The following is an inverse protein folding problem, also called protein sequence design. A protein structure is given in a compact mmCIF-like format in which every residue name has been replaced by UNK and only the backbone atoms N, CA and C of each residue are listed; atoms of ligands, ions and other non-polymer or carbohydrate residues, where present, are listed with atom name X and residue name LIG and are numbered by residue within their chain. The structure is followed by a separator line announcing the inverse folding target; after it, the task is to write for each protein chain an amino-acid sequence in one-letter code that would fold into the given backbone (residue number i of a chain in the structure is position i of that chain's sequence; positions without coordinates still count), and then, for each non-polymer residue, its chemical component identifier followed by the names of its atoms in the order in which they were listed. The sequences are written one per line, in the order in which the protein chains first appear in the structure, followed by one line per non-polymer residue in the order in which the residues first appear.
data_IF_837980061883
#
_entry.id   IF_837980061883
#
_cell.length_a   1.000
_cell.length_b   1.000
_cell.length_c   1.000
_cell.angle_alpha   90.00
_cell.angle_beta   90.00
_cell.angle_gamma   90.00
#
_symmetry.space_group_name_H-M   'P 1'
#
loop_
_entity.id
_entity.type
_entity.pdbx_description
1 polymer ?
#
# COMPACT_ATOMS: atom_id res chain seq x y z
N UNK A 1 41.72 -4.38 31.36
CA UNK A 1 40.79 -4.27 30.17
C UNK A 1 39.65 -5.18 30.00
N UNK A 2 38.43 -4.23 30.50
CA UNK A 2 36.91 -4.83 30.32
C UNK A 2 36.04 -3.70 30.71
N UNK A 3 35.83 -2.81 29.67
CA UNK A 3 34.82 -1.29 29.85
C UNK A 3 34.17 -0.68 28.61
N UNK A 4 34.62 -1.54 26.95
CA UNK A 4 34.14 -1.09 26.27
C UNK A 4 32.73 -1.84 25.45
N UNK A 5 32.66 -3.00 25.87
CA UNK A 5 31.61 -3.56 25.61
C UNK A 5 30.06 -3.30 25.74
N UNK A 6 30.16 -3.06 26.62
CA UNK A 6 28.58 -2.60 26.80
C UNK A 6 27.65 -1.39 26.02
N UNK A 7 28.33 -0.59 25.53
CA UNK A 7 28.35 0.73 25.10
C UNK A 7 27.21 0.67 23.60
N UNK A 8 27.86 -0.60 22.95
CA UNK A 8 27.66 -0.56 21.64
C UNK A 8 26.15 -2.01 21.65
N UNK A 9 25.73 -2.18 22.60
CA UNK A 9 24.45 -3.31 22.75
C UNK A 9 23.03 -2.84 22.80
N UNK A 10 23.83 -1.38 23.42
CA UNK A 10 22.08 -0.31 24.10
C UNK A 10 21.90 0.33 22.77
N UNK A 11 22.45 0.81 22.10
CA UNK A 11 22.63 1.69 20.64
C UNK A 11 21.53 0.92 19.63
N UNK A 12 21.74 -0.59 19.41
CA UNK A 12 21.05 -1.31 18.57
C UNK A 12 19.73 -1.88 19.42
N UNK A 13 19.26 -1.78 20.65
CA UNK A 13 18.39 -1.98 20.98
C UNK A 13 17.09 -0.83 20.63
N UNK A 14 17.94 0.73 20.78
CA UNK A 14 17.15 1.76 20.46
C UNK A 14 16.46 1.95 19.58
N UNK A 15 17.27 1.48 18.47
CA UNK A 15 17.02 1.34 16.66
C UNK A 15 15.90 0.33 16.61
N UNK A 16 16.01 -0.67 17.32
CA UNK A 16 14.89 -1.07 16.84
C UNK A 16 13.04 -1.00 17.06
N UNK A 17 13.49 0.27 18.09
CA UNK A 17 11.79 0.87 18.02
C UNK A 17 11.18 1.95 17.31
N UNK A 18 12.08 2.28 16.79
CA UNK A 18 11.77 3.88 16.02
C UNK A 18 11.37 3.52 14.37
N UNK A 19 11.32 2.64 14.14
CA UNK A 19 10.26 2.32 13.00
C UNK A 19 8.64 2.01 12.89
N UNK A 20 8.37 1.82 14.19
CA UNK A 20 7.22 1.76 14.41
C UNK A 20 6.15 3.09 14.53
N UNK A 21 6.33 4.19 13.72
CA UNK A 21 5.22 4.87 13.47
C UNK A 21 3.73 4.78 13.27
N UNK A 22 2.62 4.57 14.19
CA UNK A 22 1.27 4.52 13.84
C UNK A 22 1.37 5.54 12.77
N UNK A 23 0.67 5.69 11.88
CA UNK A 23 -0.02 6.51 10.79
C UNK A 23 -1.50 6.51 11.27
N UNK A 24 -1.45 7.35 11.87
CA UNK A 24 -3.13 8.19 12.50
C UNK A 24 -3.51 8.63 10.63
N UNK A 25 -4.37 7.84 10.15
CA UNK A 25 -5.30 7.96 9.22
C UNK A 25 -6.75 9.06 9.30
N UNK A 26 -6.23 10.28 8.99
CA UNK A 26 -7.47 11.22 9.45
C UNK A 26 -7.88 11.85 7.87
N UNK A 27 -8.72 11.49 7.00
CA UNK A 27 -9.23 11.86 5.76
C UNK A 27 -10.55 12.94 6.72
N UNK A 28 -10.07 13.95 6.15
CA UNK A 28 -11.02 15.59 5.88
C UNK A 28 -10.43 15.84 4.15
N UNK A 29 -9.92 15.41 3.57
CA UNK A 29 -9.24 15.48 2.20
C UNK A 29 -10.47 15.61 1.42
N UNK A 30 -11.16 16.38 0.73
CA UNK A 30 -11.98 16.90 -0.48
C UNK A 30 -11.42 15.82 -1.54
N UNK A 31 -12.04 15.02 -1.83
CA UNK A 31 -11.83 14.20 -3.31
C UNK A 31 -11.62 14.88 -4.94
N UNK A 32 -10.64 15.55 -5.12
CA UNK A 32 -10.32 15.58 -6.73
C UNK A 32 -10.06 14.46 -7.07
N UNK A 33 -11.49 14.22 -8.60
CA UNK A 33 -11.55 12.84 -9.72
C UNK A 33 -9.69 13.01 -10.39
N UNK A 34 -9.44 12.13 -10.12
CA UNK A 34 -8.58 11.64 -11.46
C UNK A 34 -8.49 10.08 -11.43
N UNK A 35 -9.87 9.18 -12.20
CA UNK A 35 -9.68 8.25 -12.89
C UNK A 35 -9.96 8.30 -14.37
N UNK A 36 -8.50 8.26 -15.40
CA UNK A 36 -8.95 7.27 -16.63
C UNK A 36 -7.01 6.94 -17.11
N UNK A 37 -6.97 6.49 -17.71
CA UNK A 37 -5.49 5.73 -18.39
C UNK A 37 -4.30 5.56 -17.34
N UNK A 38 -3.84 4.57 -18.20
CA UNK A 38 -2.29 4.43 -19.09
C UNK A 38 -2.18 2.72 -18.86
N UNK A 39 -2.28 2.74 -20.30
CA UNK A 39 -1.72 1.52 -20.44
C UNK A 39 -0.05 1.99 -21.10
N UNK A 40 1.08 0.81 -21.38
CA UNK A 40 2.07 1.30 -21.94
C UNK A 40 2.89 2.11 -21.07
N UNK A 41 4.17 2.03 -20.54
CA UNK A 41 5.58 2.46 -20.63
C UNK A 41 6.47 1.66 -19.05
N UNK A 42 7.30 0.68 -20.04
CA UNK A 42 8.06 0.09 -19.13
C UNK A 42 9.17 0.79 -18.99
N UNK A 43 9.92 1.41 -18.14
CA UNK A 43 11.24 1.45 -18.35
C UNK A 43 12.21 0.56 -17.97
N UNK A 44 13.64 1.05 -19.09
CA UNK A 44 14.58 -0.05 -18.86
C UNK A 44 15.89 0.53 -17.52
N UNK A 45 15.81 -0.32 -16.94
CA UNK A 45 16.52 -0.30 -16.00
C UNK A 45 17.33 -1.43 -15.77
N UNK A 46 18.59 -1.47 -16.15
CA UNK A 46 19.12 -2.77 -16.36
C UNK A 46 20.46 -2.80 -17.46
N UNK A 47 21.91 -1.85 -17.49
CA UNK A 47 22.65 -2.05 -18.34
C UNK A 47 24.55 -1.80 -17.26
N UNK A 48 24.86 -2.51 -16.52
CA UNK A 48 25.88 -3.09 -17.38
C UNK A 48 26.67 -4.68 -15.76
N UNK A 49 26.31 -5.46 -16.62
CA UNK A 49 28.01 -6.58 -17.04
C UNK A 49 27.42 -7.63 -17.40
N UNK A 50 28.15 -7.91 -18.27
CA UNK A 50 28.10 -8.85 -18.98
C UNK A 50 28.13 -10.99 -18.92
N UNK A 51 27.70 -11.42 -19.42
CA UNK A 51 28.17 -13.13 -19.19
C UNK A 51 26.80 -13.46 -19.82
N UNK A 52 26.80 -14.05 -20.74
CA UNK A 52 25.86 -15.20 -21.87
C UNK A 52 24.22 -15.72 -20.92
N UNK A 53 24.41 -16.05 -20.16
CA UNK A 53 23.38 -16.32 -18.65
C UNK A 53 22.59 -15.19 -18.92
N UNK A 54 23.07 -14.23 -18.85
CA UNK A 54 21.96 -12.97 -18.39
C UNK A 54 20.98 -12.45 -19.40
N UNK A 55 20.85 -13.26 -20.86
CA UNK A 55 19.63 -12.78 -21.07
C UNK A 55 17.82 -13.65 -21.19
N UNK A 56 18.19 -14.97 -20.69
CA UNK A 56 16.85 -15.32 -20.02
C UNK A 56 16.29 -14.94 -19.00
N UNK A 57 17.52 -14.14 -17.90
CA UNK A 57 16.97 -13.56 -16.73
C UNK A 57 16.56 -12.42 -17.16
N UNK A 58 16.96 -11.56 -17.75
CA UNK A 58 16.45 -10.14 -18.35
C UNK A 58 15.00 -10.35 -19.08
N UNK A 59 14.74 -11.40 -19.94
CA UNK A 59 13.09 -11.72 -20.03
C UNK A 59 12.01 -12.06 -19.15
N UNK A 60 13.06 -12.94 -18.45
CA UNK A 60 12.06 -13.55 -16.92
C UNK A 60 11.63 -12.00 -15.91
N UNK A 61 12.87 -11.53 -15.69
CA UNK A 61 12.12 -10.24 -15.10
C UNK A 61 11.77 -8.98 -15.70
N UNK A 62 11.90 -8.91 -16.97
CA UNK A 62 10.89 -7.75 -17.71
C UNK A 62 9.70 -8.41 -17.76
N UNK A 63 8.95 -9.46 -17.89
CA UNK A 63 7.84 -10.42 -18.33
C UNK A 63 7.33 -10.76 -16.58
N UNK A 64 8.37 -10.67 -15.67
CA UNK A 64 7.81 -10.68 -13.98
C UNK A 64 7.58 -9.26 -13.97
N UNK A 65 8.11 -8.04 -13.95
CA UNK A 65 7.84 -6.56 -13.99
C UNK A 65 6.66 -6.27 -14.76
N UNK A 66 6.22 -7.20 -15.78
CA UNK A 66 4.84 -6.59 -16.47
C UNK A 66 3.74 -7.13 -15.72
N UNK A 67 3.97 -8.50 -14.87
CA UNK A 67 2.75 -9.12 -14.63
C UNK A 67 2.73 -8.26 -13.08
N UNK A 68 3.81 -8.21 -12.54
CA UNK A 68 3.77 -7.03 -11.84
C UNK A 68 3.74 -5.97 -11.30
N UNK A 69 3.65 -4.80 -12.44
CA UNK A 69 3.06 -3.92 -12.74
C UNK A 69 1.67 -4.10 -13.35
N UNK A 70 0.91 -4.95 -13.26
CA UNK A 70 -0.64 -5.08 -13.65
C UNK A 70 -1.31 -5.63 -12.60
N UNK A 71 -0.55 -6.32 -11.25
CA UNK A 71 -1.49 -6.80 -10.05
C UNK A 71 -1.89 -5.93 -9.16
N UNK A 72 -3.20 -6.16 -9.00
CA UNK A 72 -3.81 -5.42 -7.11
C UNK A 72 -5.04 -7.10 -7.07
N UNK A 73 -4.93 -7.17 -6.15
CA UNK A 73 -5.73 -8.25 -5.57
C UNK A 73 -4.85 -8.62 -4.46
N UNK A 74 -5.89 -10.28 -3.40
CA UNK A 74 -5.05 -11.20 -3.12
C UNK A 74 -3.75 -11.58 -3.59
N UNK A 75 -3.02 -11.76 -3.00
CA UNK A 75 -1.86 -12.49 -3.18
C UNK A 75 -0.93 -12.91 -1.90
N UNK A 76 0.72 -13.43 -2.10
CA UNK A 76 1.24 -13.64 -1.09
C UNK A 76 1.95 -12.73 -0.31
N UNK A 77 3.19 -12.90 0.41
CA UNK A 77 3.75 -12.15 1.14
C UNK A 77 4.82 -11.35 0.35
N UNK A 78 4.97 -10.06 0.41
CA UNK A 78 5.55 -8.86 -0.36
C UNK A 78 7.29 -9.60 -0.69
N UNK A 79 7.85 -9.71 0.04
CA UNK A 79 9.16 -10.40 -0.12
C UNK A 79 9.60 -11.48 -1.30
N UNK A 80 8.73 -12.07 -1.56
CA UNK A 80 8.17 -12.92 -2.80
C UNK A 80 8.65 -12.00 -4.29
N UNK A 81 8.20 -10.67 -4.25
CA UNK A 81 8.57 -9.74 -5.38
C UNK A 81 9.94 -9.63 -5.58
N UNK A 82 10.90 -9.52 -4.91
CA UNK A 82 12.50 -9.20 -4.80
C UNK A 82 13.16 -10.81 -5.06
N UNK A 83 11.90 -11.98 -4.71
CA UNK A 83 12.76 -13.26 -5.51
C UNK A 83 12.25 -13.67 -6.96
N UNK A 84 11.56 -12.29 -7.73
CA UNK A 84 11.19 -12.53 -8.79
C UNK A 84 10.09 -13.62 -8.96
N UNK A 85 9.23 -13.77 -7.55
CA UNK A 85 7.71 -14.59 -7.76
C UNK A 85 6.84 -13.74 -7.70
N UNK A 86 5.45 -14.73 -8.61
CA UNK A 86 4.41 -14.38 -8.42
C UNK A 86 3.60 -14.64 -7.79
N UNK A 87 3.13 -13.16 -7.08
CA UNK A 87 2.05 -13.13 -5.72
C UNK A 87 0.77 -13.81 -5.94
N UNK A 88 0.21 -13.83 -7.35
CA UNK A 88 -1.08 -14.40 -7.48
C UNK A 88 -0.79 -15.65 -7.26
N UNK A 89 0.53 -16.38 -7.46
CA UNK A 89 0.38 -17.80 -7.51
C UNK A 89 0.55 -18.62 -5.74
N UNK A 90 0.85 -17.31 -4.79
CA UNK A 90 0.88 -17.96 -3.41
C UNK A 90 -0.34 -18.99 -3.21
N UNK A 91 -0.32 -19.52 -2.50
CA UNK A 91 -1.30 -20.52 -1.63
C UNK A 91 -1.55 -19.98 -0.47
N UNK A 92 -0.63 -18.72 0.15
CA UNK A 92 -1.01 -17.52 1.29
C UNK A 92 -1.44 -16.75 0.38
N UNK A 93 -3.19 -16.14 1.15
CA UNK A 93 -3.83 -15.12 0.70
C UNK A 93 -3.78 -14.01 1.50
N UNK A 94 -2.78 -13.84 2.90
CA UNK A 94 -2.84 -12.95 3.74
C UNK A 94 -2.43 -11.92 2.85
N UNK A 95 -2.17 -11.15 2.27
CA UNK A 95 -1.98 -10.14 1.59
C UNK A 95 -2.67 -9.67 0.68
N UNK A 96 -3.43 -8.01 0.80
CA UNK A 96 -4.00 -7.67 -0.38
C UNK A 96 -3.29 -6.57 -0.88
N UNK A 97 -3.42 -6.42 -2.46
CA UNK A 97 -2.18 -5.19 -2.77
C UNK A 97 -3.33 -4.15 -3.64
N UNK A 98 -3.04 -3.08 -3.49
CA UNK A 98 -3.31 -2.44 -4.28
C UNK A 98 -2.55 -1.21 -5.28
N UNK A 99 -2.88 -0.96 -6.23
CA UNK A 99 -2.27 0.41 -7.03
C UNK A 99 -2.34 1.57 -6.77
N UNK A 100 -1.54 2.90 -6.49
CA UNK A 100 -1.99 4.22 -5.82
C UNK A 100 -0.92 4.70 -6.95
N UNK A 101 -1.26 5.77 -7.37
CA UNK A 101 -0.72 7.03 -7.71
C UNK A 101 -0.64 7.91 -6.39
N UNK A 102 0.53 8.67 -6.78
CA UNK A 102 1.22 9.77 -5.51
C UNK A 102 1.86 10.77 -6.13
N UNK A 103 1.92 11.65 -5.21
CA UNK A 103 2.56 13.15 -5.67
C UNK A 103 3.66 13.29 -4.49
N UNK A 104 4.94 13.61 -4.93
CA UNK A 104 5.56 14.19 -3.84
C UNK A 104 5.42 15.42 -3.10
N UNK A 105 6.17 15.84 -1.97
CA UNK A 105 5.81 16.81 -1.64
C UNK A 105 6.25 18.14 -2.24
N UNK A 106 5.28 19.61 -2.31
CA UNK A 106 5.55 20.99 -2.98
C UNK A 106 7.02 20.95 -2.30
N UNK A 107 7.49 20.95 -1.56
CA UNK A 107 8.75 21.44 -0.69
C UNK A 107 9.82 20.26 -1.10
N UNK A 108 9.62 19.06 -1.67
CA UNK A 108 10.64 18.37 -2.38
C UNK A 108 10.58 18.12 -3.34
N UNK A 109 9.35 18.60 -3.91
CA UNK A 109 9.69 19.29 -5.70
C UNK A 109 10.56 20.52 -5.83
N UNK A 110 9.87 21.53 -4.95
CA UNK A 110 10.52 22.97 -5.29
C UNK A 110 12.37 22.61 -5.05
N UNK A 111 12.41 21.87 -4.07
CA UNK A 111 14.25 22.20 -3.78
C UNK A 111 14.83 20.72 -5.13
N UNK A 112 14.27 20.48 -5.70
CA UNK A 112 14.58 19.68 -7.00
C UNK A 112 15.09 18.15 -6.43
N UNK A 113 14.99 17.84 -5.42
CA UNK A 113 16.00 16.53 -4.35
C UNK A 113 15.22 15.15 -5.03
N UNK A 114 15.67 14.37 -5.77
CA UNK A 114 15.04 13.16 -6.37
C UNK A 114 15.09 12.18 -4.76
N UNK A 115 16.24 11.73 -4.05
CA UNK A 115 15.43 11.07 -2.64
C UNK A 115 14.68 12.04 -1.79
N UNK A 116 14.44 13.25 -1.30
CA UNK A 116 13.29 13.96 -1.25
C UNK A 116 11.99 13.77 -1.58
N UNK A 117 11.84 13.98 -2.76
CA UNK A 117 10.74 13.63 -4.00
C UNK A 117 10.55 11.69 -4.05
N UNK A 118 11.36 11.10 -3.61
CA UNK A 118 10.89 9.68 -3.69
C UNK A 118 10.41 8.79 -2.53
N UNK A 119 10.80 9.49 -0.99
CA UNK A 119 10.42 9.35 0.15
C UNK A 119 9.30 10.07 0.51
N UNK A 120 8.85 11.58 -0.06
CA UNK A 120 7.13 12.07 0.12
C UNK A 120 6.55 10.99 -0.36
N UNK A 121 6.89 10.86 -2.03
CA UNK A 121 5.65 10.19 -2.97
C UNK A 121 5.42 8.63 -2.41
N UNK A 122 6.48 8.04 -1.62
CA UNK A 122 6.22 6.65 -1.50
C UNK A 122 5.45 6.71 0.13
N UNK A 123 5.78 8.02 1.38
CA UNK A 123 4.91 7.92 2.25
C UNK A 123 3.38 8.64 1.90
N UNK A 124 3.08 9.36 0.81
CA UNK A 124 1.69 9.59 0.14
C UNK A 124 1.15 8.03 -0.37
N UNK A 125 2.08 7.69 -1.29
CA UNK A 125 1.27 6.25 -1.67
C UNK A 125 0.80 5.36 -0.10
N UNK A 126 1.92 5.06 0.72
CA UNK A 126 1.35 4.44 1.70
C UNK A 126 -0.16 4.72 2.26
N UNK A 127 -0.03 5.56 2.53
CA UNK A 127 -1.28 6.80 3.43
C UNK A 127 -2.54 6.29 2.59
N UNK A 128 -2.38 6.76 0.97
CA UNK A 128 -3.71 6.51 0.40
C UNK A 128 -4.09 5.26 0.00
N UNK A 129 -2.95 4.43 -0.20
CA UNK A 129 -3.01 2.93 -0.28
C UNK A 129 -3.42 1.89 0.79
N UNK A 130 -3.29 2.56 2.28
CA UNK A 130 -4.62 1.88 3.25
C UNK A 130 -5.88 2.23 3.20
N UNK A 131 -5.70 3.80 3.11
CA UNK A 131 -7.19 4.28 3.38
C UNK A 131 -8.10 3.64 1.87
N UNK A 132 -7.51 3.63 0.94
CA UNK A 132 -8.11 3.06 -0.26
C UNK A 132 -8.89 1.54 0.01
N UNK A 133 -7.63 0.72 0.31
CA UNK A 133 -7.69 -0.81 0.21
C UNK A 133 -8.87 -1.01 1.71
N UNK A 134 -8.87 -0.25 2.87
CA UNK A 134 -9.99 -0.27 3.63
C UNK A 134 -11.02 0.05 3.31
N UNK A 135 -11.26 0.89 2.49
CA UNK A 135 -12.65 1.97 1.87
C UNK A 135 -13.37 1.30 1.02
N UNK A 136 -12.35 0.37 0.06
CA UNK A 136 -13.07 -0.45 -0.83
C UNK A 136 -13.63 -1.74 -0.09
N UNK A 137 -12.76 -2.20 0.80
CA UNK A 137 -13.94 -3.34 1.62
C UNK A 137 -14.37 -3.12 2.08
N UNK A 138 -14.99 -1.38 2.93
CA UNK A 138 -15.99 -1.37 3.37
C UNK A 138 -17.22 -1.25 2.84
N UNK A 139 -16.92 -0.71 1.57
CA UNK A 139 -17.82 -0.64 0.80
C UNK A 139 -18.52 -1.81 -0.79
N UNK A 140 -17.24 -2.96 -0.36
CA UNK A 140 -17.69 -4.25 -0.60
C UNK A 140 -18.81 -4.84 0.40
N UNK A 141 -18.42 -4.46 1.73
CA UNK A 141 -19.56 -5.01 2.91
C UNK A 141 -20.70 -4.56 2.74
N UNK A 142 -20.89 -2.78 2.64
CA UNK A 142 -21.98 -2.75 2.23
C UNK A 142 -22.61 -2.71 1.02
N UNK A 143 -21.99 -3.30 -0.06
CA UNK A 143 -23.06 -4.00 -0.93
C UNK A 143 -23.32 -5.43 -1.25
N UNK A 144 -22.83 -6.32 -0.39
CA UNK A 144 -22.88 -7.68 0.16
C UNK A 144 -24.02 -7.78 1.16
N UNK A 145 -23.91 -6.95 2.02
CA UNK A 145 -24.49 -6.69 3.11
C UNK A 145 -25.17 -6.05 3.48
N UNK A 146 -26.78 -5.10 2.76
CA UNK A 146 -26.70 -3.56 2.90
C UNK A 146 -27.67 -3.64 4.02
N UNK A 147 -27.00 -2.81 5.08
CA UNK A 147 -27.96 -2.51 6.27
C UNK A 147 -29.25 -1.73 6.54
N UNK A 148 -30.55 -1.91 7.12
CA UNK A 148 -31.56 -1.40 6.55
C UNK A 148 -31.77 0.37 6.82
N UNK A 149 -30.80 0.49 7.92
CA UNK A 149 -30.47 2.14 7.87
C UNK A 149 -29.84 2.23 6.91
N UNK A 150 -29.67 3.39 6.45
CA UNK A 150 -29.01 4.20 4.89
C UNK A 150 -27.92 5.16 5.46
N UNK A 151 -27.49 5.46 6.71
CA UNK A 151 -26.42 6.12 7.25
C UNK A 151 -26.37 5.41 8.58
N UNK A 152 -25.05 5.34 9.34
CA UNK A 152 -24.24 5.13 10.16
C UNK A 152 -23.23 4.55 10.81
N UNK A 153 -22.41 3.92 11.11
CA UNK A 153 -20.60 3.64 11.39
C UNK A 153 -20.66 2.38 11.14
N UNK A 154 -19.51 1.97 10.32
CA UNK A 154 -19.21 0.55 10.35
C UNK A 154 -17.78 0.61 11.11
N UNK A 155 -17.09 -0.28 11.71
CA UNK A 155 -16.27 -0.55 12.68
C UNK A 155 -15.43 -1.99 12.13
N UNK A 156 -14.31 -1.38 11.52
CA UNK A 156 -13.25 -2.62 11.13
C UNK A 156 -12.44 -2.45 12.76
N UNK A 157 -12.39 -3.42 13.42
CA UNK A 157 -11.85 -4.09 14.80
C UNK A 157 -11.42 -5.00 15.39
N UNK A 158 -9.76 -4.94 14.73
CA UNK A 158 -8.61 -6.31 15.44
C UNK A 158 -8.15 -5.98 16.41
N UNK A 159 -8.29 -6.29 17.34
CA UNK A 159 -7.94 -6.16 18.40
C UNK A 159 -6.08 -7.18 18.97
N UNK A 160 -6.27 -8.02 17.64
CA UNK A 160 -5.16 -8.91 18.09
C UNK A 160 -3.80 -8.13 16.96
N UNK A 161 -4.45 -7.50 16.17
CA UNK A 161 -3.46 -6.72 15.55
C UNK A 161 -3.14 -5.06 15.40
N UNK A 162 -3.88 -4.60 16.73
CA UNK A 162 -4.09 -3.17 17.41
C UNK A 162 -4.39 -2.18 16.03
N UNK A 163 -5.46 -2.92 15.45
CA UNK A 163 -5.96 -2.35 13.98
C UNK A 163 -7.20 -1.64 14.37
N UNK A 164 -7.63 -0.46 14.28
CA UNK A 164 -8.85 0.11 14.62
C UNK A 164 -9.24 0.92 13.84
N UNK A 165 -10.29 0.60 12.75
CA UNK A 165 -10.35 1.59 11.38
C UNK A 165 -12.10 1.46 11.62
N UNK A 166 -12.75 3.07 11.20
CA UNK A 166 -14.28 3.15 10.92
C UNK A 166 -14.14 4.37 10.28
N UNK A 167 -15.70 3.86 9.65
CA UNK A 167 -15.62 4.69 8.53
C UNK A 167 -17.45 5.37 9.30
N UNK A 168 -17.86 6.54 8.95
CA UNK A 168 -19.14 6.83 8.30
C UNK A 168 -19.67 5.94 7.42
N UNK A 169 -20.63 5.72 6.99
CA UNK A 169 -21.49 5.32 5.53
C UNK A 169 -22.77 6.28 5.87
N UNK A 170 -22.94 6.21 3.90
CA UNK A 170 -24.66 7.00 4.26
C UNK A 170 -24.82 6.42 2.45
N UNK A 171 -25.55 7.08 2.06
CA UNK A 171 -26.10 7.41 0.63
C UNK A 171 -24.87 7.70 -0.40
N UNK A 172 -24.84 7.02 -1.41
CA UNK A 172 -24.08 7.35 -2.28
C UNK A 172 -24.79 7.68 -3.60
N UNK A 173 -23.72 7.61 -5.34
CA UNK A 173 -24.51 7.49 -5.98
C UNK A 173 -25.20 6.52 -6.50
N UNK A 174 -26.59 6.20 -7.37
CA UNK A 174 -27.05 5.43 -7.99
C UNK A 174 -27.88 4.54 -6.34
N UNK A 175 -28.50 5.10 -5.68
CA UNK A 175 -29.07 4.78 -4.85
C UNK A 175 -28.32 3.77 -3.58
N UNK A 176 -26.72 3.64 -4.17
CA UNK A 176 -25.85 2.67 -3.26
C UNK A 176 -25.69 3.21 -2.03
N UNK A 177 -25.23 2.58 -1.19
CA UNK A 177 -24.08 3.05 0.11
C UNK A 177 -22.68 3.04 0.00
N UNK A 178 -22.26 4.13 0.67
CA UNK A 178 -20.28 3.86 0.49
C UNK A 178 -20.06 4.68 2.00
N UNK A 179 -18.60 4.12 2.14
CA UNK A 179 -18.29 4.74 2.83
C UNK A 179 -17.76 6.03 2.96
N UNK A 180 -18.53 7.10 3.95
CA UNK A 180 -18.01 8.41 4.12
C UNK A 180 -17.08 8.36 5.67
N UNK A 181 -15.98 9.28 5.27
CA UNK A 181 -15.35 9.90 6.65
C UNK A 181 -14.48 9.09 7.70
N UNK A 182 -13.66 8.43 7.03
CA UNK A 182 -12.60 7.11 7.34
C UNK A 182 -11.64 7.57 8.21
N UNK A 183 -11.40 6.83 9.87
CA UNK A 183 -10.80 7.41 10.35
C UNK A 183 -10.11 6.13 11.22
N UNK A 184 -8.72 6.12 11.80
CA UNK A 184 -8.25 5.34 12.60
C UNK A 184 -6.39 4.76 12.55
N UNK A 185 -6.60 3.90 12.74
CA UNK A 185 -5.14 3.26 12.88
C UNK A 185 -5.04 1.74 12.33
N UNK A 186 -4.62 1.47 11.31
CA UNK A 186 -4.08 0.14 10.76
C UNK A 186 -2.42 0.07 10.95
N UNK A 187 -2.15 -1.56 10.91
CA UNK A 187 -0.82 -2.14 11.25
C UNK A 187 -0.94 -3.03 10.04
N UNK A 188 0.18 -3.33 10.03
CA UNK A 188 0.65 -4.65 8.84
C UNK A 188 0.31 -4.62 7.75
N UNK A 189 0.54 -2.80 7.19
CA UNK A 189 0.63 -2.55 5.44
C UNK A 189 2.00 -2.01 5.30
N UNK A 190 2.23 -1.72 3.85
CA UNK A 190 3.49 -1.16 3.43
C UNK A 190 3.31 -0.84 1.94
N UNK A 191 4.52 -0.48 1.41
CA UNK A 191 5.03 -0.72 -0.18
C UNK A 191 5.37 -1.63 -0.46
N UNK A 192 4.68 -2.53 -1.21
CA UNK A 192 5.41 -3.85 -2.14
C UNK A 192 6.72 -3.24 -3.07
N UNK A 193 6.13 -2.42 -3.70
CA UNK A 193 7.45 -1.77 -4.78
C UNK A 193 6.65 -0.20 -5.35
N UNK A 194 7.42 0.34 -5.70
CA UNK A 194 7.15 1.56 -6.55
C UNK A 194 8.13 1.96 -8.04
N UNK A 195 7.62 2.47 -8.88
CA UNK A 195 7.98 3.04 -9.87
C UNK A 195 7.65 4.98 -10.01
N UNK A 196 9.14 5.69 -10.52
CA UNK A 196 8.34 7.22 -10.70
C UNK A 196 7.51 7.19 -12.05
N UNK A 197 6.64 8.22 -12.16
CA UNK A 197 5.70 8.55 -13.20
C UNK A 197 5.56 9.72 -13.95
N UNK A 198 6.58 10.95 -12.35
CA UNK A 198 6.64 11.90 -13.32
C UNK A 198 7.04 12.21 -14.61
N UNK A 199 7.15 13.81 -14.70
CA UNK A 199 8.01 14.45 -16.10
C UNK A 199 9.58 13.48 -15.99
N UNK A 200 9.87 13.12 -17.46
CA UNK A 200 11.23 12.59 -17.33
C UNK A 200 11.09 10.95 -16.25
N UNK A 201 10.46 10.58 -16.18
CA UNK A 201 10.53 9.40 -15.11
C UNK A 201 10.94 9.95 -13.60
N UNK A 202 10.52 11.21 -13.81
CA UNK A 202 11.41 11.87 -12.05
C UNK A 202 10.12 11.64 -10.47
N UNK A 203 9.80 11.38 -9.72
CA UNK A 203 9.92 11.39 -8.82
C UNK A 203 8.75 12.07 -8.08
N UNK A 204 8.99 12.80 -9.10
CA UNK A 204 7.27 14.05 -8.37
C UNK A 204 5.78 13.52 -8.39
N UNK A 205 6.23 12.24 -9.05
CA UNK A 205 4.75 11.57 -8.99
C UNK A 205 5.15 10.10 -9.21
N UNK A 206 4.54 8.97 -8.55
CA UNK A 206 4.83 7.79 -8.12
C UNK A 206 3.63 7.07 -8.08
N UNK A 207 3.62 5.54 -9.04
CA UNK A 207 3.08 4.55 -9.03
C UNK A 207 3.57 3.70 -8.00
N UNK A 208 2.61 3.36 -7.07
CA UNK A 208 3.08 2.42 -5.81
C UNK A 208 1.81 1.02 -5.43
N UNK A 209 2.97 -0.41 -5.77
CA UNK A 209 2.28 -1.35 -5.11
C UNK A 209 2.14 -1.05 -3.78
N UNK A 210 0.58 -1.02 -2.96
CA UNK A 210 0.86 -1.00 -1.89
C UNK A 210 0.18 -2.08 -1.40
N UNK A 211 0.49 -2.94 0.37
CA UNK A 211 -0.04 -3.43 0.05
C UNK A 211 -1.00 -3.33 2.02
N UNK A 212 -1.68 -4.23 2.36
CA UNK A 212 -2.06 -4.62 3.64
C UNK A 212 -1.65 -6.36 4.00
N UNK A 213 -1.90 -6.68 5.21
CA UNK A 213 -1.81 -8.11 5.59
C UNK A 213 -3.28 -7.95 6.36
N UNK A 214 -4.18 -8.99 6.20
CA UNK A 214 -5.07 -9.67 6.88
C UNK A 214 -5.07 -11.30 6.73
N UNK A 215 -4.56 -11.63 7.95
CA UNK A 215 -4.90 -12.77 8.64
C UNK A 215 -5.94 -13.86 8.27
N UNK A 216 -5.83 -14.51 7.16
CA UNK A 216 -6.88 -15.21 6.54
C UNK A 216 -7.79 -14.63 5.46
N UNK A 217 -6.95 -13.70 5.28
CA UNK A 217 -7.26 -13.30 4.00
C UNK A 217 -9.18 -12.45 3.75
N UNK A 218 -9.68 -12.17 2.67
CA UNK A 218 -10.38 -11.51 2.27
C UNK A 218 -11.62 -12.13 3.60
N UNK A 219 -12.28 -13.48 3.61
CA UNK A 219 -13.07 -14.33 4.85
C UNK A 219 -13.16 -13.38 5.80
N UNK A 220 -11.65 -13.70 6.33
CA UNK A 220 -11.72 -13.16 7.59
C UNK A 220 -11.40 -11.29 7.85
N UNK A 221 -11.61 -10.82 6.68
CA UNK A 221 -11.98 -9.51 6.57
C UNK A 221 -13.29 -8.74 6.50
N UNK A 222 -13.99 -9.79 6.05
CA UNK A 222 -15.46 -9.44 6.17
C UNK A 222 -16.03 -9.86 7.42
N UNK A 223 -15.67 -10.88 8.22
CA UNK A 223 -15.57 -11.39 9.54
C UNK A 223 -15.81 -10.33 10.65
N UNK A 224 -14.75 -9.24 10.85
CA UNK A 224 -14.05 -8.64 11.37
C UNK A 224 -15.25 -7.11 11.39
N UNK A 225 -16.11 -6.76 10.64
CA UNK A 225 -17.05 -5.80 10.24
C UNK A 225 -18.11 -5.56 10.62
N UNK A 226 -18.26 -4.78 11.66
CA UNK A 226 -19.86 -4.49 12.45
C UNK A 226 -20.00 -3.07 12.36
N UNK A 227 -21.79 -3.42 11.92
CA UNK A 227 -22.39 -2.19 11.70
C UNK A 227 -22.67 -1.46 13.00
N UNK A 228 -22.08 -0.23 13.27
CA UNK A 228 -23.04 0.15 14.58
C UNK A 228 -23.87 2.00 14.17
#
# INVERSE_FOLDING_TARGET
MKFLTWKKIVVIVLLSQLSYIPCEINSQGKSHDHGKDISNTIPDFLEKDKSKRSKDNTAKWRSFHKTIYNFSGWGGEPDLISEGEDLSRSSNKDYFYMRIRSKASSASIEKESTALMMTSCQDSAKLYGVEGSYRLFINQVLIDNPPEERRGRIIYNNMARATHYSCKYGPGGNNSLEAKECKGFIKDHGIAVCWPIGENNSWSSCECLTYIKVKGGESSLKAMINYE
#
